data_IF_186064803665
#
_entry.id   IF_186064803665
#
_cell.length_a   1.000
_cell.length_b   1.000
_cell.length_c   1.000
_cell.angle_alpha   90.00
_cell.angle_beta   90.00
_cell.angle_gamma   90.00
#
_symmetry.space_group_name_H-M   'P 1'
#
loop_
_entity.id
_entity.type
_entity.pdbx_description
1 polymer ?
#
# COMPACT_ATOMS: atom_id res chain seq x y z
N UNK A 1 24.78 -26.60 28.47
CA UNK A 1 23.88 -25.86 29.49
C UNK A 1 23.11 -25.63 28.78
N UNK A 2 21.47 -25.74 28.57
CA UNK A 2 21.04 -24.81 27.36
C UNK A 2 20.45 -23.72 28.54
N UNK A 3 20.45 -22.56 28.17
CA UNK A 3 20.05 -21.30 29.34
C UNK A 3 18.66 -21.32 29.49
N UNK A 4 17.79 -22.14 31.07
CA UNK A 4 16.28 -22.46 30.94
C UNK A 4 15.37 -20.79 31.24
N UNK A 5 16.50 -19.28 31.03
CA UNK A 5 15.61 -18.34 31.15
C UNK A 5 14.01 -18.46 30.45
N UNK A 6 13.26 -18.55 31.31
CA UNK A 6 11.70 -18.30 30.56
C UNK A 6 11.98 -16.77 30.06
N UNK A 7 11.43 -16.62 28.78
CA UNK A 7 11.59 -15.55 27.86
C UNK A 7 10.48 -14.68 28.51
N UNK A 8 10.67 -12.99 28.71
CA UNK A 8 9.94 -11.94 29.07
C UNK A 8 8.89 -11.57 27.99
N UNK A 9 7.85 -11.82 28.01
CA UNK A 9 6.26 -11.00 27.39
C UNK A 9 6.36 -9.35 27.46
N UNK A 10 6.10 -8.80 26.15
CA UNK A 10 5.40 -7.20 26.50
C UNK A 10 4.38 -7.65 27.02
N UNK A 11 3.85 -6.29 27.83
CA UNK A 11 2.54 -5.76 28.54
C UNK A 11 1.20 -6.05 27.57
N UNK A 12 1.81 -5.27 26.16
CA UNK A 12 0.98 -4.84 24.93
C UNK A 12 1.50 -4.95 23.67
N UNK A 13 0.98 -5.29 23.05
CA UNK A 13 1.61 -6.11 21.58
C UNK A 13 0.43 -5.04 20.62
N UNK A 14 0.93 -4.33 19.50
CA UNK A 14 0.31 -4.15 18.49
C UNK A 14 1.20 -4.84 17.05
N UNK A 15 1.00 -5.56 16.30
CA UNK A 15 0.88 -6.17 15.43
C UNK A 15 0.70 -6.02 13.61
N UNK A 16 1.09 -5.79 13.09
CA UNK A 16 0.39 -4.72 11.79
C UNK A 16 0.72 -6.09 10.91
N UNK A 17 -0.49 -5.89 9.65
CA UNK A 17 -0.03 -6.48 8.00
C UNK A 17 0.00 -5.64 7.17
N UNK A 18 1.44 -5.39 6.40
CA UNK A 18 1.31 -4.65 5.46
C UNK A 18 -0.20 -4.61 4.46
N UNK A 19 -0.43 -2.89 4.55
CA UNK A 19 -1.73 -2.55 3.70
C UNK A 19 -2.00 -3.06 2.15
N UNK A 20 -2.57 -3.81 2.11
CA UNK A 20 -2.35 -4.35 0.27
C UNK A 20 -2.96 -2.94 -0.41
N UNK A 21 -2.47 -2.72 -1.39
CA UNK A 21 -3.70 -1.67 -2.51
C UNK A 21 -4.42 -1.93 -2.97
N UNK A 22 -5.31 -0.86 -2.89
CA UNK A 22 -6.79 -0.96 -3.46
C UNK A 22 -7.30 -0.96 -4.70
N UNK A 23 -6.42 -1.60 -5.25
CA UNK A 23 -6.58 -1.92 -6.66
C UNK A 23 -7.18 -3.05 -7.73
N UNK A 24 -6.87 -3.99 -6.72
CA UNK A 24 -6.75 -5.05 -7.04
C UNK A 24 -7.48 -6.21 -5.54
N UNK A 25 -7.79 -7.50 -5.97
CA UNK A 25 -8.17 -8.41 -5.09
C UNK A 25 -6.64 -9.03 -4.40
N UNK A 26 -7.32 -9.69 -3.28
CA UNK A 26 -5.38 -10.61 -3.04
C UNK A 26 -5.23 -11.81 -3.57
N UNK A 27 -3.92 -12.17 -3.77
CA UNK A 27 -3.37 -13.43 -3.84
C UNK A 27 -2.88 -14.19 -2.83
N UNK A 28 -2.59 -14.75 -3.34
CA UNK A 28 -2.18 -16.22 -2.40
C UNK A 28 -0.39 -15.78 -1.50
N UNK A 29 0.07 -14.41 -2.30
CA UNK A 29 1.40 -13.86 -2.05
C UNK A 29 1.15 -12.89 -0.95
N UNK A 30 -0.26 -12.56 -0.75
CA UNK A 30 -0.39 -11.44 -0.01
C UNK A 30 -0.75 -12.05 1.47
N UNK A 31 -1.26 -13.42 1.48
CA UNK A 31 -2.37 -14.19 2.41
C UNK A 31 -1.05 -14.71 2.83
N UNK A 32 -0.28 -15.86 2.36
CA UNK A 32 0.76 -16.33 3.00
C UNK A 32 1.79 -15.67 3.10
N UNK A 33 2.36 -14.33 2.56
CA UNK A 33 3.79 -13.87 3.61
C UNK A 33 3.50 -12.86 3.98
N UNK A 34 2.24 -12.71 4.33
CA UNK A 34 1.68 -11.10 5.58
C UNK A 34 0.90 -11.09 6.11
N UNK A 35 -0.47 -11.58 5.84
CA UNK A 35 -1.66 -12.33 6.79
C UNK A 35 -1.43 -13.53 7.58
N UNK A 36 -1.28 -14.04 6.86
CA UNK A 36 -0.76 -15.74 7.62
C UNK A 36 0.09 -15.88 8.93
N UNK A 37 1.59 -15.26 8.66
CA UNK A 37 2.37 -15.30 9.51
C UNK A 37 2.26 -13.97 10.59
N UNK A 38 1.75 -12.98 10.52
CA UNK A 38 1.13 -11.86 11.53
C UNK A 38 0.03 -12.81 11.89
N UNK A 39 -0.81 -13.02 11.53
CA UNK A 39 -2.29 -13.93 12.50
C UNK A 39 -1.62 -15.03 13.34
N UNK A 40 -0.50 -15.88 12.67
CA UNK A 40 -0.26 -17.14 13.34
C UNK A 40 0.60 -16.30 15.13
N UNK A 41 0.95 -15.18 14.61
CA UNK A 41 2.29 -14.47 15.91
C UNK A 41 1.22 -13.74 16.41
N UNK A 42 0.43 -12.89 16.08
CA UNK A 42 -0.59 -12.16 16.85
C UNK A 42 -1.81 -13.55 17.92
N UNK A 43 -1.61 -14.61 17.13
CA UNK A 43 -2.53 -15.44 18.08
C UNK A 43 -1.70 -15.99 19.49
N UNK A 44 -0.41 -16.42 18.48
CA UNK A 44 0.60 -16.89 19.55
C UNK A 44 0.98 -15.53 20.69
N UNK A 45 0.88 -14.48 20.86
CA UNK A 45 0.67 -13.37 21.46
C UNK A 45 -0.37 -13.38 22.47
N UNK A 46 -1.74 -13.43 21.93
CA UNK A 46 -2.85 -13.52 22.77
C UNK A 46 -2.58 -14.52 23.45
N UNK A 47 -2.62 -15.60 23.31
CA UNK A 47 -2.16 -17.06 24.32
C UNK A 47 -1.08 -16.49 25.40
N UNK A 48 0.17 -15.74 25.15
CA UNK A 48 1.10 -15.21 26.49
C UNK A 48 0.69 -14.58 26.91
N UNK A 49 -0.57 -13.72 26.52
CA UNK A 49 -0.21 -12.28 27.15
C UNK A 49 -1.46 -11.76 27.15
N UNK A 50 -2.87 -12.83 26.88
CA UNK A 50 -4.29 -11.70 26.92
C UNK A 50 -4.48 -11.54 25.47
N UNK A 51 -5.57 -11.98 25.00
CA UNK A 51 -6.58 -11.60 23.62
C UNK A 51 -6.61 -9.98 23.67
N UNK A 52 -7.18 -9.29 24.54
CA UNK A 52 -7.04 -7.88 25.12
C UNK A 52 -6.09 -6.70 25.42
N UNK A 53 -4.59 -7.08 25.36
CA UNK A 53 -3.45 -6.90 25.51
C UNK A 53 -2.87 -6.51 23.68
N UNK A 54 -3.27 -7.97 22.65
CA UNK A 54 -3.28 -7.35 21.72
C UNK A 54 -3.59 -7.05 20.16
N UNK A 55 -3.36 -6.11 19.93
CA UNK A 55 -4.02 -5.57 18.50
C UNK A 55 -3.21 -5.88 17.35
N UNK A 56 -4.34 -6.85 16.38
CA UNK A 56 -3.45 -7.02 15.21
C UNK A 56 -4.33 -6.21 13.89
N UNK A 57 -3.47 -4.81 13.50
CA UNK A 57 -4.29 -4.20 12.71
C UNK A 57 -3.70 -4.34 10.74
N UNK A 58 -4.41 -3.95 10.41
CA UNK A 58 -3.98 -3.78 8.44
C UNK A 58 -4.98 -3.23 8.12
N UNK A 59 -5.14 -2.74 6.46
CA UNK A 59 -6.24 -2.51 5.70
C UNK A 59 -5.74 -1.88 4.02
N UNK A 60 -6.49 -1.55 3.18
CA UNK A 60 -6.26 -0.87 2.39
C UNK A 60 -5.65 0.22 1.92
N UNK A 61 -4.16 0.15 1.42
CA UNK A 61 -3.88 1.66 0.86
C UNK A 61 -4.76 1.72 -0.50
N UNK A 62 -5.23 3.28 -0.38
CA UNK A 62 -6.11 3.89 -1.07
C UNK A 62 -5.29 5.10 -1.99
N UNK A 63 -4.11 5.65 -1.67
CA UNK A 63 -3.57 6.33 -3.01
C UNK A 63 -2.59 5.72 -4.04
N UNK A 64 -2.13 6.69 -4.74
CA UNK A 64 -1.52 6.13 -5.71
C UNK A 64 -1.81 6.40 -7.09
N UNK A 65 -0.99 6.38 -7.67
CA UNK A 65 -1.37 6.25 -9.37
C UNK A 65 -1.37 5.01 -10.23
N UNK A 66 -0.72 4.01 -9.69
CA UNK A 66 -1.54 3.01 -9.90
C UNK A 66 -3.15 2.41 -9.78
N UNK A 67 -3.66 2.96 -8.51
CA UNK A 67 -5.12 2.53 -8.58
C UNK A 67 -6.05 3.92 -9.61
N UNK A 68 -5.32 4.99 -9.68
CA UNK A 68 -6.07 5.65 -11.07
C UNK A 68 -5.96 4.95 -12.27
N UNK A 69 -4.77 4.66 -12.74
CA UNK A 69 -4.86 3.81 -13.83
C UNK A 69 -5.57 1.90 -13.85
N UNK A 70 -5.67 1.68 -12.81
CA UNK A 70 -6.31 0.15 -12.95
C UNK A 70 -8.17 0.80 -12.83
N UNK A 71 -8.88 2.08 -12.46
CA UNK A 71 -9.37 2.24 -12.20
C UNK A 71 -10.31 2.63 -13.73
N UNK A 72 -9.23 3.61 -13.85
CA UNK A 72 -9.45 3.89 -15.88
C UNK A 72 -9.64 2.53 -16.58
N UNK A 73 -8.64 1.90 -16.97
CA UNK A 73 -9.32 0.58 -17.16
C UNK A 73 -10.31 -0.22 -17.01
N UNK A 74 -10.66 -0.50 -15.72
CA UNK A 74 -12.06 -0.93 -15.11
C UNK A 74 -13.32 0.28 -15.72
N UNK A 75 -13.34 1.21 -15.62
CA UNK A 75 -14.60 1.60 -16.12
C UNK A 75 -14.18 2.05 -18.29
N UNK A 76 -12.89 1.91 -18.98
CA UNK A 76 -13.03 2.11 -20.27
C UNK A 76 -13.22 0.39 -20.74
N UNK A 77 -13.18 -0.72 -20.37
CA UNK A 77 -13.42 -1.98 -20.48
C UNK A 77 -14.93 -1.96 -20.16
N UNK A 78 -15.73 -1.55 -19.53
CA UNK A 78 -17.00 -1.75 -18.80
C UNK A 78 -17.33 -2.42 -17.36
N UNK A 79 -15.82 -3.08 -17.09
CA UNK A 79 -16.02 -3.53 -15.77
C UNK A 79 -16.41 -3.55 -14.59
N UNK A 80 -16.09 -1.81 -14.20
CA UNK A 80 -16.73 -1.41 -13.58
C UNK A 80 -17.19 0.10 -13.98
N UNK A 81 -18.38 0.43 -12.85
CA UNK A 81 -19.21 1.86 -13.15
C UNK A 81 -19.38 2.69 -12.00
N UNK A 82 -18.90 3.83 -11.64
CA UNK A 82 -19.00 4.49 -9.83
C UNK A 82 -17.36 5.46 -10.32
N UNK A 83 -17.52 5.82 -8.55
CA UNK A 83 -16.56 6.55 -8.48
C UNK A 83 -14.98 5.71 -8.66
N UNK A 84 -13.94 6.38 -8.14
CA UNK A 84 -12.79 5.94 -7.87
C UNK A 84 -12.89 5.22 -6.40
N UNK A 85 -13.60 6.59 -5.48
CA UNK A 85 -13.91 5.61 -4.05
C UNK A 85 -14.92 4.60 -3.76
N UNK A 86 -15.40 4.31 -5.10
CA UNK A 86 -16.47 3.22 -5.40
C UNK A 86 -15.61 1.82 -5.97
N UNK A 87 -14.51 1.90 -6.13
CA UNK A 87 -13.55 1.24 -7.11
C UNK A 87 -12.99 0.78 -6.09
N UNK A 88 -12.15 1.52 -5.11
CA UNK A 88 -11.51 1.32 -3.62
C UNK A 88 -12.08 0.70 -2.95
N UNK A 89 -13.34 1.29 -2.70
CA UNK A 89 -14.35 1.02 -1.49
C UNK A 89 -14.54 -0.82 -1.75
N UNK A 90 -14.92 -1.54 -3.47
CA UNK A 90 -15.28 -2.49 -3.68
C UNK A 90 -14.40 -3.72 -3.26
N UNK A 91 -12.82 -2.97 -3.55
CA UNK A 91 -11.39 -3.75 -3.39
C UNK A 91 -11.01 -4.06 -2.03
N UNK A 92 -11.48 -2.80 -0.91
CA UNK A 92 -11.53 -3.10 0.09
C UNK A 92 -12.39 -4.29 0.89
N UNK A 93 -13.68 -4.36 0.31
CA UNK A 93 -14.79 -5.08 0.96
C UNK A 93 -14.23 -6.77 0.49
N UNK A 94 -13.68 -7.06 -0.73
CA UNK A 94 -13.09 -8.17 -1.45
C UNK A 94 -12.24 -8.60 -0.19
N UNK A 95 -11.28 -7.82 -0.89
CA UNK A 95 -9.74 -7.98 0.31
C UNK A 95 -10.01 -8.86 1.83
N UNK A 96 -11.14 -7.51 2.57
CA UNK A 96 -11.46 -8.02 4.05
C UNK A 96 -12.34 -9.41 3.87
N UNK A 97 -13.33 -9.38 3.42
CA UNK A 97 -13.99 -10.88 2.79
C UNK A 97 -12.96 -12.26 2.38
N UNK A 98 -11.81 -12.05 1.62
CA UNK A 98 -10.99 -13.37 1.47
C UNK A 98 -10.22 -13.44 2.93
N UNK A 99 -10.17 -12.25 3.88
CA UNK A 99 -9.22 -13.00 4.60
C UNK A 99 -10.01 -12.77 5.97
N UNK A 100 -11.09 -12.88 5.98
CA UNK A 100 -11.95 -13.71 6.58
C UNK A 100 -12.54 -15.03 6.21
N UNK A 101 -12.43 -15.40 4.72
CA UNK A 101 -12.55 -16.44 4.74
C UNK A 101 -11.69 -17.51 5.20
N UNK A 102 -9.91 -17.28 4.48
CA UNK A 102 -8.99 -17.80 5.04
C UNK A 102 -8.65 -17.50 7.30
N UNK A 103 -10.04 -16.95 7.64
CA UNK A 103 -9.99 -16.99 9.30
C UNK A 103 -8.75 -15.86 10.20
N UNK A 104 -8.37 -14.97 9.20
CA UNK A 104 -7.39 -14.02 9.60
C UNK A 104 -8.64 -13.50 10.64
N UNK A 105 -7.83 -13.15 12.02
CA UNK A 105 -8.18 -12.67 13.17
C UNK A 105 -7.72 -11.24 13.40
N UNK A 106 -7.62 -10.66 12.66
CA UNK A 106 -7.63 -9.19 12.37
C UNK A 106 -8.43 -8.30 13.68
N UNK A 107 -8.08 -7.41 14.51
CA UNK A 107 -8.78 -6.75 15.14
C UNK A 107 -9.27 -5.39 14.18
N UNK A 108 -8.29 -4.99 13.46
CA UNK A 108 -9.74 -3.60 12.40
C UNK A 108 -8.35 -3.82 10.75
N UNK A 109 -9.62 -3.63 9.97
CA UNK A 109 -9.10 -3.57 8.82
C UNK A 109 -9.50 -2.57 8.11
N UNK A 110 -8.62 -1.40 7.74
CA UNK A 110 -9.10 0.31 7.97
C UNK A 110 -8.94 0.05 6.49
N UNK A 111 -8.97 1.55 6.46
CA UNK A 111 -8.86 1.93 5.00
C UNK A 111 -7.83 3.68 4.82
N UNK A 112 -6.88 3.94 4.22
CA UNK A 112 -6.42 4.71 4.56
C UNK A 112 -6.86 6.37 4.12
N UNK A 113 -7.86 5.78 3.21
CA UNK A 113 -8.40 7.36 2.39
C UNK A 113 -10.18 7.53 2.86
N UNK A 114 -11.12 6.77 3.32
CA UNK A 114 -12.19 6.56 3.44
C UNK A 114 -12.62 6.32 4.99
N UNK A 115 -13.59 6.74 5.35
CA UNK A 115 -14.25 6.79 6.36
C UNK A 115 -13.45 7.13 7.97
N UNK A 116 -13.85 7.14 8.44
CA UNK A 116 -12.82 7.62 10.18
C UNK A 116 -11.34 7.30 10.34
N UNK A 117 -11.32 5.96 9.85
CA UNK A 117 -9.54 5.42 10.10
C UNK A 117 -8.68 6.68 8.91
N UNK A 118 -9.51 7.03 7.11
CA UNK A 118 -8.87 7.59 6.58
C UNK A 118 -8.76 9.55 6.79
N UNK A 119 -9.90 9.93 7.82
CA UNK A 119 -9.70 11.47 8.28
C UNK A 119 -8.27 11.35 9.31
N UNK A 120 -8.16 10.15 10.33
CA UNK A 120 -7.18 10.21 11.74
C UNK A 120 -5.79 10.23 10.33
N UNK A 121 -5.81 9.30 9.46
CA UNK A 121 -4.46 8.95 8.67
C UNK A 121 -4.28 10.21 7.60
N UNK A 122 -5.05 11.16 7.19
CA UNK A 122 -4.92 12.94 6.85
C UNK A 122 -5.07 13.63 7.84
N UNK A 123 -5.01 13.66 8.69
CA UNK A 123 -4.86 14.45 9.94
C UNK A 123 -3.50 14.08 10.74
N UNK A 124 -3.19 13.10 10.75
CA UNK A 124 -1.97 12.77 11.34
C UNK A 124 -0.76 12.42 10.48
N UNK A 125 -1.02 12.01 9.27
CA UNK A 125 -0.22 12.83 8.02
C UNK A 125 0.18 13.82 7.60
N UNK A 126 -0.36 14.75 7.87
CA UNK A 126 -0.53 16.40 7.45
C UNK A 126 0.13 16.70 9.34
N UNK A 127 0.23 16.30 10.62
CA UNK A 127 0.88 16.35 11.53
C UNK A 127 2.02 16.26 11.50
N UNK A 128 2.73 15.14 11.06
CA UNK A 128 3.99 14.44 11.01
C UNK A 128 4.74 15.48 9.65
N UNK A 129 4.42 15.94 8.25
CA UNK A 129 4.66 16.37 7.29
C UNK A 129 5.34 17.75 7.95
N UNK A 130 3.80 18.38 8.89
CA UNK A 130 4.42 19.68 9.06
C UNK A 130 5.57 19.99 10.26
N UNK A 131 5.58 19.01 11.00
CA UNK A 131 6.37 18.41 12.36
C UNK A 131 7.77 18.67 11.83
N UNK A 132 8.14 17.71 10.44
CA UNK A 132 9.08 17.18 9.89
C UNK A 132 9.60 18.85 9.38
N UNK A 133 8.99 19.66 8.56
CA UNK A 133 9.10 20.79 7.79
C UNK A 133 9.80 21.84 9.14
N UNK A 134 8.51 22.26 10.28
CA UNK A 134 9.25 22.85 11.35
C UNK A 134 10.62 22.69 11.85
N UNK A 135 11.04 21.59 12.05
CA UNK A 135 11.94 20.95 12.56
C UNK A 135 12.93 21.04 11.51
N UNK A 136 13.40 21.72 10.49
CA UNK A 136 14.35 21.54 9.17
C UNK A 136 14.22 20.51 8.70
N UNK A 137 14.11 19.38 8.54
CA UNK A 137 14.14 18.12 7.83
C UNK A 137 13.62 18.05 6.72
N UNK A 138 12.74 19.06 6.04
CA UNK A 138 12.54 19.09 4.89
C UNK A 138 12.74 20.71 3.84
N UNK A 139 13.02 20.24 2.72
CA UNK A 139 13.78 21.24 1.80
C UNK A 139 12.67 21.06 0.90
N UNK A 140 12.02 22.65 0.39
CA UNK A 140 11.64 22.61 -0.78
C UNK A 140 12.15 22.74 -2.18
N UNK A 141 11.83 21.56 -3.19
CA UNK A 141 12.78 22.00 -4.64
C UNK A 141 12.15 22.30 -5.62
N UNK A 142 12.55 22.48 -6.76
CA UNK A 142 11.99 22.74 -8.20
C UNK A 142 12.58 21.70 -8.93
N UNK A 143 11.86 21.00 -9.72
CA UNK A 143 12.21 19.97 -10.39
C UNK A 143 12.03 19.78 -11.90
N UNK A 144 12.42 19.52 -12.87
CA UNK A 144 11.71 19.53 -14.39
C UNK A 144 11.11 18.16 -14.00
N UNK A 145 9.45 18.01 -14.31
CA UNK A 145 9.01 16.90 -14.61
C UNK A 145 8.37 16.68 -15.53
N UNK A 146 7.82 15.30 -16.45
CA UNK A 146 7.31 15.31 -17.64
C UNK A 146 5.63 15.76 -17.42
N UNK A 147 4.87 16.58 -18.19
CA UNK A 147 3.75 16.96 -18.05
C UNK A 147 2.99 16.86 -19.50
N UNK A 148 1.56 16.29 -19.75
CA UNK A 148 0.83 15.74 -20.75
C UNK A 148 -0.22 17.36 -20.76
N UNK A 149 0.14 18.07 -21.79
CA UNK A 149 -1.07 18.93 -21.77
C UNK A 149 -2.37 19.11 -22.60
N UNK A 150 -2.36 17.50 -22.70
CA UNK A 150 -3.88 17.26 -23.45
C UNK A 150 -4.75 16.82 -21.84
N UNK A 151 -4.38 16.51 -20.94
CA UNK A 151 -4.69 15.58 -19.76
C UNK A 151 -4.44 16.26 -19.06
N UNK A 152 -3.92 17.79 -18.69
CA UNK A 152 -3.34 18.85 -17.99
C UNK A 152 -2.71 18.55 -16.81
N UNK A 153 -2.27 17.15 -17.01
CA UNK A 153 -1.71 16.02 -15.58
C UNK A 153 0.75 16.23 -15.43
N UNK A 154 0.91 16.07 -14.61
CA UNK A 154 2.41 15.58 -14.52
C UNK A 154 2.02 14.12 -14.64
N UNK A 155 3.38 13.48 -15.67
CA UNK A 155 3.52 12.41 -15.62
C UNK A 155 4.43 11.59 -14.73
N UNK A 156 4.20 10.46 -13.97
CA UNK A 156 5.21 9.43 -13.22
C UNK A 156 5.93 8.74 -14.56
N UNK A 157 7.06 8.18 -13.96
CA UNK A 157 7.79 7.22 -15.07
C UNK A 157 7.54 6.19 -16.17
N UNK A 158 6.36 5.75 -15.33
CA UNK A 158 5.56 4.63 -15.97
C UNK A 158 4.97 4.89 -17.07
N UNK A 159 4.63 6.32 -17.05
CA UNK A 159 3.63 7.11 -18.61
C UNK A 159 3.98 7.62 -19.48
N UNK A 160 5.53 7.84 -19.15
CA UNK A 160 6.25 8.33 -20.50
C UNK A 160 7.01 7.57 -20.57
N UNK A 161 6.42 7.37 -22.18
CA UNK A 161 7.32 6.25 -23.39
C UNK A 161 7.97 6.63 -24.36
N UNK A 162 9.22 6.07 -24.81
CA UNK A 162 10.13 6.86 -25.60
C UNK A 162 10.97 5.17 -26.27
N UNK A 163 12.04 6.05 -26.63
CA UNK A 163 13.24 4.98 -26.92
C UNK A 163 14.24 5.31 -26.15
N UNK A 164 15.31 3.81 -25.83
CA UNK A 164 16.57 3.89 -24.99
C UNK A 164 17.57 4.63 -25.52
N UNK A 165 18.03 5.86 -24.52
CA UNK A 165 18.64 6.61 -24.92
C UNK A 165 20.25 6.09 -25.03
N UNK A 166 20.60 4.73 -24.44
CA UNK A 166 21.91 4.05 -24.80
C UNK A 166 22.15 3.83 -26.06
N UNK A 167 23.24 4.52 -26.82
CA UNK A 167 23.80 3.66 -28.36
C UNK A 167 23.60 2.50 -28.14
N UNK A 168 22.76 2.08 -29.33
CA UNK A 168 22.97 0.32 -29.97
C UNK A 168 21.93 -0.50 -29.42
N UNK A 169 20.84 0.21 -28.19
CA UNK A 169 20.01 -0.58 -26.99
C UNK A 169 18.90 -1.00 -28.79
N UNK A 170 18.57 -1.82 -28.51
CA UNK A 170 17.52 -2.75 -29.10
C UNK A 170 15.78 -2.62 -28.67
N UNK A 171 15.77 -1.82 -27.33
CA UNK A 171 14.49 -1.91 -26.72
C UNK A 171 13.58 -0.94 -27.50
N UNK A 172 12.33 -1.52 -28.07
CA UNK A 172 11.00 -1.53 -28.38
C UNK A 172 10.58 -0.26 -28.03
N UNK A 173 10.56 -0.73 -26.51
CA UNK A 173 9.91 0.22 -25.36
C UNK A 173 10.99 0.42 -24.55
N UNK A 174 10.95 1.70 -23.67
CA UNK A 174 11.17 2.64 -22.55
C UNK A 174 10.66 3.55 -21.95
N UNK A 175 10.64 3.35 -20.15
CA UNK A 175 10.05 3.98 -19.38
C UNK A 175 11.04 5.33 -19.30
N UNK A 176 10.70 6.22 -18.95
CA UNK A 176 11.48 7.70 -17.71
C UNK A 176 12.79 7.06 -17.26
N UNK A 177 12.39 5.84 -16.31
CA UNK A 177 13.65 5.19 -15.85
C UNK A 177 14.38 4.00 -15.71
N UNK A 178 13.85 3.42 -16.67
CA UNK A 178 14.33 1.83 -17.70
C UNK A 178 13.93 1.47 -18.64
N UNK A 179 14.09 1.00 -19.72
CA UNK A 179 14.14 -0.10 -20.81
C UNK A 179 13.97 -1.25 -20.49
N UNK A 180 13.31 -1.99 -21.35
CA UNK A 180 12.44 -2.99 -21.25
C UNK A 180 14.05 -4.52 -21.18
N UNK A 181 15.62 -3.62 -21.65
CA UNK A 181 16.49 -4.53 -21.59
C UNK A 181 17.33 -4.26 -20.02
N UNK A 182 16.65 -3.42 -19.83
CA UNK A 182 16.94 -3.35 -17.89
C UNK A 182 18.16 -1.95 -17.54
N UNK A 183 18.25 -1.25 -18.73
CA UNK A 183 19.23 -0.18 -18.59
C UNK A 183 18.49 1.11 -18.01
N UNK A 184 18.88 1.28 -16.41
CA UNK A 184 18.46 2.63 -15.84
C UNK A 184 18.80 3.94 -16.12
N UNK A 185 18.19 5.22 -15.94
CA UNK A 185 18.86 6.34 -16.81
C UNK A 185 18.88 7.34 -15.62
#
# INVERSE_FOLDING_TARGET
MIDTKRPIFPKKAVVTGGMPYGNKRLHLGHIGAVFIPADIYSRFLRDRIGKENVVFVSGTDCYGSPIVEYYKKAVADGSFSGSLEDFVLSNHKAQKNELDMYSISNNLFATSALGRSGEIHRELSAEVLKTLHKNGHLEKHVRPQFYDAKLKAFLNGRQVIGRCPIPGCKSEKAYADECELGHPY
#
